data_IF_259115143281
#
_entry.id   IF_259115143281
#
_cell.length_a   1.000
_cell.length_b   1.000
_cell.length_c   1.000
_cell.angle_alpha   90.00
_cell.angle_beta   90.00
_cell.angle_gamma   90.00
#
_symmetry.space_group_name_H-M   'P 1'
#
loop_
_entity.id
_entity.type
_entity.pdbx_description
1 polymer ?
#
# COMPACT_ATOMS: atom_id res chain seq x y z
N UNK A 1 1.48 34.57 -13.62
CA UNK A 1 0.14 34.07 -13.03
C UNK A 1 -0.18 35.21 -11.93
N UNK A 2 -1.58 35.40 -11.62
CA UNK A 2 -2.11 36.14 -11.14
C UNK A 2 -2.55 34.86 -9.24
N UNK A 3 -2.68 35.75 -8.39
CA UNK A 3 -2.92 34.79 -7.04
C UNK A 3 -4.48 33.97 -7.24
N UNK A 4 -5.20 34.72 -7.71
CA UNK A 4 -6.55 33.94 -8.45
C UNK A 4 -6.81 33.04 -9.63
N UNK A 5 -5.78 32.84 -10.18
CA UNK A 5 -5.59 31.71 -11.20
C UNK A 5 -4.48 30.74 -10.65
N UNK A 6 -3.77 31.13 -9.46
CA UNK A 6 -2.94 30.12 -8.63
C UNK A 6 -3.55 29.39 -7.81
N UNK A 7 -4.80 29.89 -6.80
CA UNK A 7 -5.74 29.18 -6.37
C UNK A 7 -7.07 28.36 -7.14
N UNK A 8 -7.42 29.03 -7.65
CA UNK A 8 -7.86 27.92 -9.03
C UNK A 8 -7.49 26.77 -9.27
N UNK A 9 -6.02 26.91 -9.66
CA UNK A 9 -5.10 25.22 -10.59
C UNK A 9 -5.20 24.58 -9.56
N UNK A 10 -5.06 25.21 -8.02
CA UNK A 10 -4.72 24.55 -6.70
C UNK A 10 -6.17 23.60 -6.64
N UNK A 11 -6.99 24.31 -6.32
CA UNK A 11 -8.40 23.55 -6.05
C UNK A 11 -8.86 23.05 -7.40
N UNK A 12 -8.67 23.08 -8.41
CA UNK A 12 -8.96 21.85 -9.96
C UNK A 12 -8.07 20.65 -9.38
N UNK A 13 -6.89 21.20 -9.16
CA UNK A 13 -5.55 19.84 -9.24
C UNK A 13 -5.91 19.33 -7.67
N UNK A 14 -6.35 19.68 -6.89
CA UNK A 14 -6.69 19.24 -5.83
C UNK A 14 -8.06 18.07 -5.89
N UNK A 15 -9.27 19.02 -6.23
CA UNK A 15 -10.45 18.36 -6.60
C UNK A 15 -10.00 17.20 -8.06
N UNK A 16 -9.29 17.48 -8.83
CA UNK A 16 -8.72 16.28 -9.65
C UNK A 16 -7.90 15.03 -9.02
N UNK A 17 -7.13 15.10 -8.33
CA UNK A 17 -6.61 14.48 -7.26
C UNK A 17 -7.25 13.17 -6.23
N UNK A 18 -8.83 14.30 -5.99
CA UNK A 18 -9.08 13.91 -4.74
C UNK A 18 -10.78 12.60 -6.03
N UNK A 19 -11.02 12.91 -6.95
CA UNK A 19 -11.54 11.79 -7.71
C UNK A 19 -10.47 10.55 -8.86
N UNK A 20 -9.65 10.89 -8.68
CA UNK A 20 -8.43 9.91 -9.06
C UNK A 20 -8.01 8.98 -8.24
N UNK A 21 -8.22 9.00 -6.99
CA UNK A 21 -7.79 8.27 -5.70
C UNK A 21 -8.55 7.48 -5.67
N UNK A 22 -9.74 7.33 -5.76
CA UNK A 22 -11.26 6.31 -5.42
C UNK A 22 -11.46 5.96 -3.87
N UNK A 23 -10.91 6.80 -3.55
CA UNK A 23 -11.05 6.42 -2.17
C UNK A 23 -11.64 8.09 -1.68
N UNK A 24 -12.89 8.11 -1.17
CA UNK A 24 -13.64 9.60 -0.26
C UNK A 24 -12.82 10.05 1.16
N UNK A 25 -12.42 11.00 0.84
CA UNK A 25 -12.10 12.18 2.00
C UNK A 25 -13.22 11.98 2.85
N UNK A 26 -14.40 12.56 2.54
CA UNK A 26 -15.68 12.39 3.11
C UNK A 26 -16.26 11.84 4.07
N UNK A 27 -15.80 10.11 3.10
CA UNK A 27 -16.69 8.93 4.13
C UNK A 27 -15.73 7.98 4.39
N UNK A 28 -15.70 8.01 5.51
CA UNK A 28 -14.98 6.77 6.19
C UNK A 28 -16.18 5.13 5.72
N UNK A 29 -15.69 4.23 4.98
CA UNK A 29 -16.58 3.50 4.82
C UNK A 29 -16.09 2.12 5.97
N UNK A 30 -17.04 1.56 6.33
CA UNK A 30 -16.96 0.76 7.72
C UNK A 30 -15.86 0.28 7.32
N UNK A 31 -16.00 -0.77 6.46
CA UNK A 31 -14.77 -1.96 6.13
C UNK A 31 -13.80 -1.81 4.61
N UNK A 32 -12.90 -1.09 4.65
CA UNK A 32 -11.63 -0.97 3.91
C UNK A 32 -10.16 -1.18 4.06
N UNK A 33 -9.85 -1.32 3.03
CA UNK A 33 -8.49 -1.62 2.83
C UNK A 33 -7.39 -1.02 1.92
N UNK A 34 -6.55 -0.04 2.12
CA UNK A 34 -5.74 0.17 1.03
C UNK A 34 -4.23 -0.22 1.43
N UNK A 35 -4.37 -0.14 -0.21
CA UNK A 35 -2.81 -0.66 -0.21
C UNK A 35 -2.07 0.61 -1.27
N UNK A 36 -0.67 -0.02 -0.84
CA UNK A 36 0.49 1.39 -1.60
C UNK A 36 1.77 0.59 -1.84
N UNK A 37 1.78 0.08 -3.63
CA UNK A 37 3.26 -0.75 -3.72
C UNK A 37 3.74 0.25 -4.54
N UNK A 38 5.20 0.42 -4.01
CA UNK A 38 6.14 1.10 -4.51
C UNK A 38 8.05 -0.39 -4.28
N UNK A 39 8.43 0.68 -5.39
CA UNK A 39 9.84 -0.19 -5.78
C UNK A 39 10.70 0.84 -5.38
N UNK A 40 12.11 0.75 -4.55
CA UNK A 40 13.09 1.40 -4.28
C UNK A 40 14.21 1.41 -5.49
N UNK A 41 14.39 2.49 -6.00
CA UNK A 41 15.66 2.46 -7.28
C UNK A 41 16.83 1.10 -7.71
N UNK A 42 16.57 0.32 -8.11
CA UNK A 42 17.47 -1.05 -7.66
C UNK A 42 19.09 -0.01 -7.82
N UNK A 43 19.88 -1.47 -6.98
CA UNK A 43 20.98 -1.03 -6.66
C UNK A 43 21.89 -2.30 -7.28
N UNK A 44 22.96 -1.59 -8.32
CA UNK A 44 23.36 -2.75 -9.33
C UNK A 44 25.16 -2.52 -8.62
N UNK A 45 25.22 -4.04 -8.76
CA UNK A 45 26.48 -4.40 -7.94
C UNK A 45 27.01 -5.66 -9.57
N UNK A 46 28.55 -5.82 -9.46
CA UNK A 46 29.24 -6.62 -10.66
C UNK A 46 28.30 -8.01 -10.57
N UNK A 47 27.57 -8.75 -9.78
CA UNK A 47 26.69 -9.78 -9.69
C UNK A 47 25.24 -9.81 -9.75
N UNK A 48 25.33 -8.52 -10.25
CA UNK A 48 23.46 -7.90 -10.70
C UNK A 48 22.96 -7.25 -9.96
N UNK A 49 21.82 -6.89 -9.93
CA UNK A 49 21.18 -5.91 -9.38
C UNK A 49 20.13 -5.91 -8.18
N UNK A 50 20.27 -5.28 -7.53
CA UNK A 50 19.08 -5.74 -6.34
C UNK A 50 17.83 -4.80 -6.02
N UNK A 51 16.55 -4.84 -6.39
CA UNK A 51 15.40 -4.17 -6.28
C UNK A 51 14.51 -4.79 -5.13
N UNK A 52 14.53 -3.82 -4.10
CA UNK A 52 13.57 -3.65 -3.18
C UNK A 52 11.95 -3.53 -3.27
N UNK A 53 11.31 -4.29 -3.06
CA UNK A 53 9.75 -4.48 -3.33
C UNK A 53 9.36 -3.80 -1.66
N UNK A 54 8.35 -2.57 -1.73
CA UNK A 54 6.96 -2.86 -0.70
C UNK A 54 5.71 -2.41 -0.48
N UNK A 55 4.81 -3.34 0.31
CA UNK A 55 4.11 -2.92 -0.06
C UNK A 55 3.38 -2.52 1.21
N UNK A 56 2.68 -1.42 1.57
CA UNK A 56 1.85 -0.57 2.39
C UNK A 56 0.64 -1.32 2.30
N UNK A 57 -0.13 -1.76 3.44
CA UNK A 57 -1.34 -2.31 3.69
C UNK A 57 -1.75 -1.30 4.59
N UNK A 58 -3.18 -0.81 4.80
CA UNK A 58 -3.62 0.09 5.74
C UNK A 58 -5.03 -0.50 5.90
N UNK A 59 -5.60 -0.44 7.38
CA UNK A 59 -7.20 -0.15 7.49
C UNK A 59 -7.20 0.90 7.47
N UNK A 60 -8.26 1.31 6.52
CA UNK A 60 -8.50 3.25 6.71
C UNK A 60 -10.42 3.05 6.80
N UNK A 61 -10.98 1.64 7.02
CA UNK A 61 -12.14 1.96 7.37
C UNK A 61 -12.45 2.39 9.42
N UNK A 62 -13.94 2.46 9.83
CA UNK A 62 -14.16 2.31 10.85
C UNK A 62 -14.18 1.16 11.76
N UNK A 63 -14.19 -0.15 11.35
CA UNK A 63 -14.35 -1.28 11.97
C UNK A 63 -12.51 -1.80 11.54
N UNK A 64 -12.70 -2.96 12.65
CA UNK A 64 -11.42 -3.87 12.57
C UNK A 64 -11.36 -4.95 11.65
N UNK A 65 -10.52 -5.03 10.77
CA UNK A 65 -10.08 -6.62 9.80
C UNK A 65 -9.50 -7.36 10.78
N UNK A 66 -10.14 -8.41 11.22
CA UNK A 66 -10.05 -9.66 12.04
C UNK A 66 -9.10 -10.03 11.11
N UNK A 67 -8.75 -10.44 9.88
CA UNK A 67 -7.56 -10.79 8.74
C UNK A 67 -7.27 -10.20 7.69
N UNK A 68 -6.42 -9.40 7.47
CA UNK A 68 -5.83 -8.99 6.48
C UNK A 68 -4.73 -10.11 5.58
N UNK A 69 -5.05 -10.29 4.44
CA UNK A 69 -4.38 -11.25 3.50
C UNK A 69 -3.58 -10.92 2.55
N UNK A 70 -2.25 -10.94 1.86
CA UNK A 70 -1.59 -10.71 0.81
C UNK A 70 -1.22 -11.81 0.27
N UNK A 71 -1.41 -11.28 -1.37
CA UNK A 71 -1.02 -12.65 -1.99
C UNK A 71 -0.51 -12.18 -3.03
N UNK A 72 0.72 -13.12 -3.24
CA UNK A 72 1.89 -12.82 -4.15
C UNK A 72 2.42 -14.07 -4.73
N UNK A 73 2.15 -13.83 -6.38
CA UNK A 73 2.97 -14.86 -7.41
C UNK A 73 4.43 -15.44 -6.98
N UNK A 74 4.09 -16.95 -7.07
CA UNK A 74 5.51 -17.65 -6.62
C UNK A 74 6.82 -17.41 -7.64
N UNK A 75 6.28 -17.13 -8.75
CA UNK A 75 7.06 -16.88 -9.77
C UNK A 75 7.69 -15.64 -9.57
N UNK A 76 7.17 -14.57 -9.20
CA UNK A 76 7.43 -13.18 -8.55
C UNK A 76 8.53 -13.13 -7.32
N UNK A 77 8.49 -14.44 -6.79
CA UNK A 77 9.19 -14.79 -5.83
C UNK A 77 10.39 -15.57 -6.00
N UNK A 78 10.72 -16.25 -6.87
CA UNK A 78 12.11 -17.35 -7.25
C UNK A 78 13.54 -16.67 -6.53
N UNK A 79 13.72 -15.29 -7.16
CA UNK A 79 14.50 -14.94 -7.21
C UNK A 79 14.91 -13.99 -6.10
N UNK A 80 13.92 -13.69 -4.62
CA UNK A 80 14.12 -13.46 -3.62
C UNK A 80 15.63 -13.68 -3.07
N UNK A 81 15.93 -12.75 -2.77
CA UNK A 81 17.34 -12.72 -2.32
C UNK A 81 17.33 -12.38 -0.35
N UNK A 82 16.58 -11.43 -0.16
CA UNK A 82 15.21 -11.16 1.17
C UNK A 82 14.02 -11.86 0.84
N UNK A 83 13.64 -12.91 1.78
CA UNK A 83 12.50 -13.13 1.95
C UNK A 83 11.24 -12.31 2.43
N UNK A 84 10.24 -12.49 1.97
CA UNK A 84 8.97 -11.40 2.32
C UNK A 84 9.20 -11.38 4.30
N UNK A 85 9.58 -9.94 4.45
CA UNK A 85 9.25 -9.30 5.86
C UNK A 85 7.87 -8.39 6.02
N UNK A 86 7.55 -9.04 7.28
CA UNK A 86 6.08 -7.57 7.41
C UNK A 86 6.53 -7.14 8.56
N UNK A 87 6.09 -5.95 8.35
CA UNK A 87 6.83 -4.71 9.40
C UNK A 87 5.44 -3.70 10.35
N UNK A 88 5.31 -3.69 11.57
CA UNK A 88 4.19 -2.49 11.87
C UNK A 88 4.67 -1.16 11.43
N UNK A 89 3.77 -0.48 11.26
CA UNK A 89 4.49 1.08 10.96
C UNK A 89 5.94 0.94 10.39
N UNK A 90 6.19 0.12 9.39
CA UNK A 90 7.55 0.19 9.05
C UNK A 90 9.05 -0.05 10.22
N UNK A 91 8.70 -0.35 11.22
CA UNK A 91 9.58 -0.78 12.46
C UNK A 91 9.25 -1.48 13.45
N UNK A 92 8.84 -2.13 13.42
CA UNK A 92 8.46 -3.37 14.59
C UNK A 92 8.20 -4.55 13.47
N UNK A 93 8.86 -5.50 13.28
CA UNK A 93 8.84 -6.63 12.75
C UNK A 93 7.59 -7.70 13.48
N UNK A 94 6.63 -8.31 12.48
CA UNK A 94 5.33 -8.82 13.08
C UNK A 94 5.27 -10.66 12.38
N UNK A 95 5.14 -11.20 13.66
CA UNK A 95 4.80 -12.49 12.70
C UNK A 95 3.50 -12.38 11.76
N UNK A 96 3.76 -13.37 11.24
CA UNK A 96 2.85 -13.97 9.90
C UNK A 96 2.64 -14.86 9.74
N UNK A 97 1.33 -15.92 9.02
CA UNK A 97 1.45 -16.93 8.62
C UNK A 97 1.14 -16.73 7.04
N UNK A 98 2.15 -18.15 6.35
CA UNK A 98 2.74 -17.95 5.30
C UNK A 98 1.88 -19.29 5.00
N UNK A 99 0.84 -19.77 3.64
CA UNK A 99 0.49 -20.32 3.07
C UNK A 99 0.70 -20.29 1.74
N UNK A 100 1.01 -21.70 0.95
CA UNK A 100 1.15 -21.59 -0.53
C UNK A 100 0.27 -22.34 -1.31
N UNK A 101 -0.66 -21.79 -2.38
CA UNK A 101 -1.72 -23.21 -2.98
C UNK A 101 -1.71 -22.19 -4.64
N UNK A 102 -1.65 -23.04 -5.43
CA UNK A 102 -1.69 -22.96 -6.77
C UNK A 102 -0.60 -22.20 -7.25
N UNK A 103 0.80 -21.79 -7.12
CA UNK A 103 1.87 -20.63 -6.99
C UNK A 103 1.45 -19.24 -6.87
N UNK A 104 0.76 -19.24 -5.80
CA UNK A 104 0.35 -18.10 -5.51
C UNK A 104 0.58 -18.71 -3.51
N UNK A 105 1.95 -17.64 -3.03
CA UNK A 105 1.73 -17.49 -1.84
C UNK A 105 1.16 -16.59 -0.87
N UNK A 106 0.56 -16.63 -0.01
CA UNK A 106 -0.73 -16.04 0.94
C UNK A 106 0.06 -15.17 2.08
N UNK A 107 -0.21 -14.58 2.48
CA UNK A 107 0.78 -13.90 3.59
C UNK A 107 -0.29 -13.09 4.29
N UNK A 108 -0.66 -13.94 6.02
CA UNK A 108 -1.59 -13.46 6.79
C UNK A 108 -1.07 -12.60 7.71
N UNK A 109 -1.53 -11.20 7.19
CA UNK A 109 -1.02 -9.93 8.14
C UNK A 109 -1.85 -9.68 9.72
N UNK A 110 -2.90 -10.77 9.81
CA UNK A 110 -3.22 -10.65 11.19
C UNK A 110 -4.38 -9.48 11.46
N UNK A 111 -4.84 -9.22 12.12
CA UNK A 111 -6.12 -8.35 12.66
C UNK A 111 -5.05 -7.10 12.52
N UNK A 112 -6.05 -5.83 11.85
CA UNK A 112 -5.28 -4.40 11.94
C UNK A 112 -6.90 -3.54 11.48
N UNK A 113 -6.67 -3.10 12.99
CA UNK A 113 -7.74 -1.72 14.06
C UNK A 113 -7.95 -0.68 12.96
N UNK A 114 -8.58 0.01 12.77
CA UNK A 114 -8.57 1.38 12.08
C UNK A 114 -7.84 2.51 12.89
N UNK A 115 -6.89 3.01 11.24
CA UNK A 115 -5.67 3.15 11.60
C UNK A 115 -4.40 2.24 11.60
N UNK A 116 -4.55 1.27 11.56
CA UNK A 116 -2.92 0.45 11.71
C UNK A 116 -2.49 0.56 10.28
N UNK A 117 -1.25 0.42 10.00
CA UNK A 117 -0.66 0.28 8.96
C UNK A 117 0.44 -1.07 9.07
N UNK A 118 0.64 -1.86 8.09
CA UNK A 118 1.80 -2.58 8.22
C UNK A 118 2.84 -2.94 6.66
N UNK A 119 3.84 -3.26 6.82
CA UNK A 119 4.53 -2.96 5.65
C UNK A 119 4.78 -4.45 5.24
N UNK A 120 4.74 -4.86 3.91
CA UNK A 120 5.39 -5.96 3.94
C UNK A 120 6.90 -5.56 2.94
N UNK A 121 7.89 -6.37 3.18
CA UNK A 121 8.77 -5.86 2.32
C UNK A 121 9.66 -7.08 1.74
N UNK A 122 10.58 -7.42 0.55
CA UNK A 122 11.06 -8.33 -0.06
C UNK A 122 12.55 -7.91 -1.06
N UNK A 123 13.51 -8.43 -1.27
CA UNK A 123 14.36 -8.29 -2.10
C UNK A 123 14.48 -8.84 -3.04
N UNK A 124 14.55 -8.43 -4.76
CA UNK A 124 14.84 -9.55 -5.43
C UNK A 124 16.58 -9.13 -6.02
N UNK A 125 17.06 -10.60 -6.67
CA UNK A 125 18.43 -9.91 -7.64
C UNK A 125 18.19 -10.77 -9.18
N UNK A 126 18.30 -9.38 -9.67
CA UNK A 126 17.97 -9.57 -10.96
C UNK A 126 19.70 -9.35 -11.94
N UNK A 127 19.39 -9.88 -13.16
CA UNK A 127 20.79 -9.68 -13.99
C UNK A 127 21.11 -8.05 -14.27
N UNK A 128 19.78 -7.31 -13.80
CA UNK A 128 19.91 -5.75 -14.97
C UNK A 128 18.53 -5.32 -14.20
N UNK A 129 18.29 -4.27 -14.01
CA UNK A 129 17.66 -3.50 -13.55
C UNK A 129 15.92 -3.42 -14.58
N UNK A 130 15.92 -3.63 -15.81
CA UNK A 130 15.12 -4.11 -16.53
C UNK A 130 14.60 -5.00 -16.34
N UNK A 131 15.18 -5.76 -15.79
CA UNK A 131 14.82 -7.33 -15.49
C UNK A 131 14.06 -7.60 -14.27
N UNK A 132 13.51 -6.08 -13.37
CA UNK A 132 13.35 -6.22 -12.68
C UNK A 132 11.88 -6.48 -12.55
N UNK A 133 10.58 -7.43 -11.98
CA UNK A 133 9.22 -7.97 -12.41
C UNK A 133 8.83 -6.84 -11.91
N UNK A 134 7.36 -5.93 -12.74
CA UNK A 134 6.49 -5.01 -12.34
C UNK A 134 5.82 -5.36 -11.26
N UNK A 135 5.25 -4.99 -10.53
CA UNK A 135 4.07 -5.57 -9.29
C UNK A 135 2.91 -5.57 -9.56
N UNK A 136 2.17 -5.50 -10.41
CA UNK A 136 1.35 -6.39 -11.09
C UNK A 136 1.65 -7.76 -11.76
N UNK A 137 2.78 -7.88 -12.25
CA UNK A 137 2.97 -9.77 -11.89
C UNK A 137 3.65 -10.35 -10.96
N UNK A 138 3.57 -9.44 -9.56
CA UNK A 138 4.30 -10.15 -8.30
C UNK A 138 3.23 -9.99 -7.83
N UNK A 139 1.90 -9.02 -7.15
CA UNK A 139 0.79 -8.76 -6.63
C UNK A 139 -0.25 -9.88 -7.18
N UNK A 140 -0.61 -10.89 -6.51
CA UNK A 140 -2.22 -11.22 -7.06
C UNK A 140 -3.14 -10.74 -6.44
N UNK A 141 -2.99 -10.19 -5.28
CA UNK A 141 -3.88 -9.40 -4.47
C UNK A 141 -4.12 -8.92 -2.95
N UNK A 142 -4.85 -7.89 -2.66
CA UNK A 142 -4.77 -7.99 -0.99
C UNK A 142 -6.28 -7.94 -0.49
N UNK A 143 -6.32 -9.29 -0.17
CA UNK A 143 -7.90 -9.73 0.74
C UNK A 143 -8.09 -9.31 2.02
N UNK A 144 -9.50 -8.14 2.45
CA UNK A 144 -9.96 -8.40 3.31
C UNK A 144 -10.76 -9.27 4.09
N UNK A 145 -10.49 -9.21 5.24
CA UNK A 145 -11.37 -10.04 6.11
C UNK A 145 -12.96 -9.68 5.62
N UNK A 146 -13.12 -8.54 5.29
CA UNK A 146 -14.55 -7.78 5.10
C UNK A 146 -14.64 -6.59 4.35
N UNK A 147 -15.63 -6.18 3.54
CA UNK A 147 -15.03 -5.18 2.37
C UNK A 147 -14.77 -5.20 1.62
N UNK A 148 -13.34 -3.95 0.75
CA UNK A 148 -13.24 -4.11 -0.57
C UNK A 148 -11.65 -3.65 -0.24
N UNK A 149 -9.95 -4.31 -1.02
CA UNK A 149 -9.58 -3.45 -1.09
C UNK A 149 -9.11 -2.82 -2.02
N UNK A 150 -8.55 -1.79 -2.08
CA UNK A 150 -8.56 -0.52 -3.44
C UNK A 150 -6.84 0.19 -3.09
N UNK A 151 -6.03 -0.15 -4.31
CA UNK A 151 -5.09 0.76 -4.30
C UNK A 151 -4.85 2.16 -3.85
N UNK A 152 -4.13 2.26 -3.19
CA UNK A 152 -4.17 4.00 -2.51
C UNK A 152 -2.73 4.13 -1.54
N UNK A 153 -2.44 5.16 -0.70
CA UNK A 153 -2.04 5.14 -0.11
C UNK A 153 -2.19 5.39 1.07
N UNK A 154 -2.53 4.77 2.07
CA UNK A 154 -3.07 4.20 3.48
C UNK A 154 -2.51 5.88 4.16
N UNK A 155 -1.11 6.21 4.84
CA UNK A 155 -0.93 7.57 4.98
C UNK A 155 -1.44 8.57 4.81
N UNK A 156 -1.70 8.84 2.96
CA UNK A 156 -2.13 10.15 2.54
C UNK A 156 -3.71 10.11 2.97
N UNK A 157 -4.43 9.08 3.07
CA UNK A 157 -5.67 9.13 3.44
C UNK A 157 -5.69 9.07 4.63
N UNK A 158 -5.47 8.93 5.56
CA UNK A 158 -5.51 8.89 6.90
C UNK A 158 -5.15 10.50 7.05
N UNK A 159 -3.92 10.80 6.88
CA UNK A 159 -3.30 12.15 7.25
C UNK A 159 -4.47 12.99 6.20
N UNK A 160 -5.23 13.03 5.16
CA UNK A 160 -6.30 14.03 4.92
C UNK A 160 -7.34 13.70 5.10
N UNK A 161 -7.69 12.51 5.87
CA UNK A 161 -9.38 12.90 6.79
C UNK A 161 -8.50 13.33 8.07
N UNK A 162 -7.57 13.41 8.92
CA UNK A 162 -7.41 14.09 9.74
C UNK A 162 -7.38 15.66 9.30
N UNK A 163 -6.88 15.82 8.87
CA UNK A 163 -6.65 17.26 7.80
C UNK A 163 -8.13 17.78 7.21
N UNK A 164 -9.06 17.30 7.16
CA UNK A 164 -10.17 17.39 7.05
C UNK A 164 -11.14 17.87 8.63
N UNK A 165 -11.20 16.62 9.23
CA UNK A 165 -11.35 16.51 10.70
C UNK A 165 -11.11 18.02 11.54
N UNK A 166 -10.07 18.54 11.29
CA UNK A 166 -9.11 19.70 12.36
C UNK A 166 -9.87 20.96 11.35
N UNK A 167 -9.22 21.51 9.89
CA UNK A 167 -9.82 22.23 9.76
C UNK A 167 -11.27 21.98 8.81
N UNK A 168 -11.84 21.47 8.18
CA UNK A 168 -13.26 21.38 7.81
C UNK A 168 -14.64 21.46 8.51
N UNK A 169 -14.05 21.94 9.96
CA UNK A 169 -15.34 21.69 10.56
C UNK A 169 -16.08 23.19 10.96
N UNK A 170 -15.98 24.36 10.66
CA UNK A 170 -15.73 25.58 11.01
C UNK A 170 -15.91 26.50 9.73
N UNK A 171 -17.04 26.40 8.75
CA UNK A 171 -17.26 27.16 8.01
C UNK A 171 -19.22 27.26 8.05
N UNK A 172 -19.65 26.84 9.16
CA UNK A 172 -21.22 27.16 8.89
C UNK A 172 -21.61 27.67 10.11
#
# INVERSE_FOLDING_TARGET
>A
MTPRQLRWMLTVLGGLALARGGASIFSRPEQEVLYAAYTLPPTCLSSGCITIYTLTVGNTGTEDQEQVRVRLHDSGLQAAVLPPTVRTFGKVERPFAMSEDAGVRTYALGRLRPGDRVELSFALRTASPAAAPPWDAILAGVDPARGTARAGDPAAVSLGRLLYTVFGVRWW
#
